data_IF_751452744632
#
_entry.id   IF_751452744632
#
_cell.length_a   1.000
_cell.length_b   1.000
_cell.length_c   1.000
_cell.angle_alpha   90.00
_cell.angle_beta   90.00
_cell.angle_gamma   90.00
#
_symmetry.space_group_name_H-M   'P 1'
#
loop_
_entity.id
_entity.type
_entity.pdbx_description
1 polymer ?
#
# COMPACT_ATOMS: atom_id res chain seq x y z
N UNK A 1 -6.82 -8.18 5.32
CA UNK A 1 -6.68 -8.48 6.47
C UNK A 1 -6.20 -9.82 6.96
N UNK A 2 -5.81 -9.77 8.30
CA UNK A 2 -5.91 -11.01 8.88
C UNK A 2 -6.84 -11.84 9.78
N UNK A 3 -7.89 -10.97 9.40
CA UNK A 3 -9.18 -11.49 10.19
C UNK A 3 -10.12 -12.39 9.16
N UNK A 4 -10.83 -13.67 9.77
CA UNK A 4 -11.70 -14.68 9.03
C UNK A 4 -12.78 -13.83 7.98
N UNK A 5 -13.36 -15.19 7.12
CA UNK A 5 -14.39 -13.96 6.34
C UNK A 5 -15.72 -13.64 7.02
N UNK A 6 -15.87 -14.69 8.10
CA UNK A 6 -16.83 -14.12 9.37
C UNK A 6 -16.70 -12.66 10.11
N UNK A 7 -15.36 -13.13 10.51
CA UNK A 7 -15.16 -11.61 10.81
C UNK A 7 -15.53 -10.17 9.85
N UNK A 8 -14.96 -10.56 8.29
CA UNK A 8 -15.55 -9.47 7.57
C UNK A 8 -17.09 -9.55 7.85
N UNK A 9 -17.46 -10.93 7.49
CA UNK A 9 -19.55 -10.53 7.41
C UNK A 9 -19.79 -9.45 8.36
N UNK A 10 -19.66 -9.93 9.33
CA UNK A 10 -20.01 -9.24 10.78
C UNK A 10 -19.72 -7.75 10.89
N UNK A 11 -18.56 -7.37 10.19
CA UNK A 11 -18.01 -6.00 10.13
C UNK A 11 -18.68 -5.63 9.15
N UNK A 12 -18.49 -5.81 7.69
CA UNK A 12 -19.66 -5.11 7.01
C UNK A 12 -20.97 -4.94 6.54
N UNK A 13 -21.69 -5.51 8.01
CA UNK A 13 -22.83 -5.67 8.43
C UNK A 13 -23.15 -4.88 9.12
N UNK A 14 -22.15 -4.54 9.93
CA UNK A 14 -22.05 -3.37 11.32
C UNK A 14 -21.96 -1.83 10.42
N UNK A 15 -23.30 -1.07 11.22
CA UNK A 15 -23.75 0.85 11.28
C UNK A 15 -22.07 1.08 11.42
N UNK A 16 -21.33 2.01 10.38
CA UNK A 16 -20.39 2.90 10.72
C UNK A 16 -19.92 3.60 12.46
N UNK A 17 -21.80 4.27 12.58
CA UNK A 17 -21.77 4.64 13.79
C UNK A 17 -21.65 3.66 14.56
N UNK A 18 -21.49 2.17 14.65
CA UNK A 18 -21.22 1.58 15.56
C UNK A 18 -20.04 0.52 15.61
N UNK A 19 -18.76 1.65 14.52
CA UNK A 19 -17.77 1.01 14.43
C UNK A 19 -17.36 -0.12 12.97
N UNK A 20 -18.90 -0.29 12.09
CA UNK A 20 -18.44 -1.14 11.15
C UNK A 20 -18.06 -0.23 10.34
N UNK A 21 -18.14 -0.99 8.97
CA UNK A 21 -17.85 -0.65 7.55
C UNK A 21 -19.15 -0.71 6.71
N UNK A 22 -20.08 -0.76 6.78
CA UNK A 22 -21.63 -1.10 6.33
C UNK A 22 -21.69 -0.08 4.59
N UNK A 23 -21.65 -0.75 3.50
CA UNK A 23 -21.71 0.51 2.52
C UNK A 23 -20.14 0.27 1.68
N UNK A 24 -19.40 -0.52 2.52
CA UNK A 24 -18.26 -0.89 1.38
C UNK A 24 -18.26 -2.36 0.54
N UNK A 25 -18.17 -1.74 -0.81
CA UNK A 25 -18.19 -2.54 -2.17
C UNK A 25 -16.92 -3.57 -2.94
N UNK A 26 -15.66 -3.05 -1.95
CA UNK A 26 -14.79 -3.79 -2.63
C UNK A 26 -14.55 -4.84 -2.05
N UNK A 27 -13.26 -5.88 -2.33
CA UNK A 27 -13.01 -7.46 -2.35
C UNK A 27 -12.24 -7.10 -0.85
N UNK A 28 -12.61 -7.68 0.00
CA UNK A 28 -11.62 -7.88 1.32
C UNK A 28 -11.70 -9.23 1.54
N UNK A 29 -9.99 -9.81 1.19
CA UNK A 29 -9.36 -10.85 1.67
C UNK A 29 -9.07 -11.15 3.06
N UNK A 30 -9.70 -12.41 3.33
CA UNK A 30 -9.27 -13.08 4.70
C UNK A 30 -8.24 -14.05 4.64
N UNK A 31 -6.90 -13.24 5.25
CA UNK A 31 -5.41 -13.96 5.25
C UNK A 31 -5.64 -14.32 6.64
N UNK A 32 -6.57 -15.04 7.22
CA UNK A 32 -6.40 -15.34 8.59
C UNK A 32 -5.00 -15.99 8.64
N UNK A 33 -4.42 -17.23 7.71
CA UNK A 33 -3.24 -18.10 8.29
C UNK A 33 -2.10 -17.01 7.81
N UNK A 34 -2.00 -15.62 7.30
CA UNK A 34 -0.93 -14.92 7.24
C UNK A 34 0.01 -15.05 5.93
N UNK A 35 -0.39 -15.72 4.90
CA UNK A 35 0.12 -16.34 4.01
C UNK A 35 0.41 -14.96 2.81
N UNK A 36 -0.38 -14.50 2.40
CA UNK A 36 -0.03 -13.61 1.95
C UNK A 36 0.59 -12.16 2.52
N UNK A 37 0.56 -12.21 3.67
CA UNK A 37 1.18 -10.91 4.49
C UNK A 37 2.49 -11.39 4.98
N UNK A 38 2.71 -12.63 4.51
CA UNK A 38 4.66 -13.04 5.01
C UNK A 38 5.25 -13.13 3.37
N UNK A 39 4.14 -13.60 2.26
CA UNK A 39 4.83 -13.55 0.91
C UNK A 39 5.22 -12.21 0.36
N UNK A 40 3.99 -11.04 0.83
CA UNK A 40 4.91 -9.44 0.49
C UNK A 40 5.37 -9.17 1.94
N UNK A 41 6.00 -9.69 2.93
CA UNK A 41 7.05 -8.89 4.04
C UNK A 41 6.49 -8.12 4.71
N UNK A 42 5.11 -7.98 4.97
CA UNK A 42 4.98 -6.63 5.82
C UNK A 42 4.42 -7.42 7.13
N UNK A 43 4.67 -8.34 7.89
CA UNK A 43 4.55 -9.21 8.98
C UNK A 43 5.30 -8.36 9.95
N UNK A 44 4.66 -8.05 11.11
CA UNK A 44 5.73 -7.36 12.40
C UNK A 44 6.63 -8.57 12.84
N UNK A 45 7.66 -8.64 12.83
CA UNK A 45 8.43 -10.16 13.03
C UNK A 45 9.70 -9.58 14.67
N UNK A 46 9.07 -8.63 15.25
CA UNK A 46 9.54 -7.86 16.33
C UNK A 46 10.35 -8.86 17.47
N UNK A 47 8.90 -9.99 17.39
CA UNK A 47 8.70 -11.00 18.34
C UNK A 47 9.18 -12.05 18.23
N UNK A 48 9.84 -12.46 17.19
CA UNK A 48 9.93 -13.81 15.94
C UNK A 48 11.52 -14.11 16.81
N UNK A 49 11.59 -15.36 17.68
CA UNK A 49 12.55 -15.64 17.83
C UNK A 49 13.04 -17.40 17.53
N UNK A 50 14.20 -17.50 17.22
CA UNK A 50 14.48 -18.79 17.02
C UNK A 50 14.36 -20.35 18.02
N UNK A 51 14.00 -21.07 18.14
CA UNK A 51 13.80 -21.97 19.29
C UNK A 51 14.67 -23.00 18.75
N UNK A 52 15.92 -23.19 19.50
CA UNK A 52 17.43 -24.00 19.05
C UNK A 52 16.38 -25.64 18.98
N UNK A 53 15.52 -25.83 20.22
CA UNK A 53 14.66 -27.19 20.67
C UNK A 53 13.93 -27.63 19.86
N UNK A 54 12.80 -26.91 19.07
CA UNK A 54 11.68 -27.49 18.52
C UNK A 54 12.34 -26.72 17.21
N UNK A 55 13.55 -26.54 16.75
CA UNK A 55 14.14 -26.04 15.58
C UNK A 55 13.49 -25.55 14.46
N UNK A 56 12.89 -24.10 15.26
CA UNK A 56 11.63 -23.37 14.70
C UNK A 56 11.34 -22.13 15.21
N UNK A 57 11.29 -21.55 14.13
CA UNK A 57 11.01 -20.08 14.73
C UNK A 57 9.48 -19.57 14.99
N UNK A 58 9.81 -19.43 16.53
CA UNK A 58 8.23 -18.77 17.38
C UNK A 58 8.39 -17.03 17.25
N UNK A 59 6.85 -17.17 17.47
CA UNK A 59 6.14 -15.78 17.61
C UNK A 59 5.49 -15.30 18.78
N UNK A 60 6.29 -14.41 19.77
CA UNK A 60 5.58 -14.30 20.97
C UNK A 60 4.65 -12.87 20.76
N UNK A 61 3.57 -13.74 20.18
CA UNK A 61 2.46 -12.56 20.36
C UNK A 61 1.53 -12.55 18.71
N UNK A 62 0.62 -11.72 18.20
CA UNK A 62 0.02 -11.94 16.80
C UNK A 62 1.01 -10.92 15.83
N UNK A 63 1.29 -11.74 15.05
CA UNK A 63 1.68 -11.67 14.04
C UNK A 63 0.77 -10.66 13.12
N UNK A 64 0.98 -9.34 13.69
CA UNK A 64 0.28 -7.86 13.03
C UNK A 64 0.86 -7.59 11.50
N UNK A 65 0.38 -7.28 10.36
CA UNK A 65 0.16 -6.77 9.16
C UNK A 65 0.77 -5.02 9.76
N UNK A 66 1.83 -4.88 8.89
CA UNK A 66 2.10 -2.83 9.02
C UNK A 66 1.05 -2.65 8.02
N UNK A 67 0.61 -1.60 7.96
CA UNK A 67 0.04 -0.35 7.43
C UNK A 67 0.68 -0.41 6.09
N UNK A 68 0.53 -1.85 4.79
CA UNK A 68 1.06 -1.28 3.63
C UNK A 68 0.35 -1.48 2.27
N UNK A 69 0.73 -0.89 2.00
CA UNK A 69 -0.33 -0.29 0.11
C UNK A 69 0.84 -0.77 -0.66
N UNK A 70 0.30 -1.64 -1.84
CA UNK A 70 0.79 -1.87 -2.95
C UNK A 70 -0.10 -1.14 -3.76
N UNK A 71 -0.07 -0.83 -5.06
CA UNK A 71 -0.47 -0.15 -6.25
C UNK A 71 0.06 -0.78 -7.55
N UNK A 72 -0.46 -1.48 -8.35
CA UNK A 72 -0.39 -2.39 -9.41
C UNK A 72 -0.30 -1.71 -10.69
N UNK A 73 0.38 -1.67 -11.64
CA UNK A 73 -0.62 -1.62 -12.77
C UNK A 73 -1.70 -2.70 -13.76
N UNK A 74 -2.11 -2.59 -15.10
CA UNK A 74 -3.09 -2.91 -15.90
C UNK A 74 -2.28 -4.41 -15.87
N UNK A 75 -0.82 -4.64 -15.97
CA UNK A 75 0.28 -5.96 -16.32
C UNK A 75 -0.03 -6.56 -15.28
N UNK A 76 -0.04 -6.08 -13.83
CA UNK A 76 -0.07 -7.00 -12.84
C UNK A 76 1.55 -6.37 -11.57
N UNK A 77 2.47 -5.69 -12.74
CA UNK A 77 3.62 -4.89 -12.50
C UNK A 77 2.99 -3.88 -11.00
N UNK A 78 3.95 -3.99 -9.81
CA UNK A 78 3.84 -2.60 -8.27
C UNK A 78 4.55 -1.58 -9.27
N UNK A 79 4.08 -0.79 -9.35
CA UNK A 79 4.81 0.44 -9.62
C UNK A 79 5.09 1.52 -8.23
N UNK A 80 4.08 1.49 -7.46
CA UNK A 80 4.07 2.07 -5.82
C UNK A 80 4.04 0.62 -4.71
N UNK A 81 4.94 1.03 -3.60
CA UNK A 81 4.72 0.01 -2.19
C UNK A 81 5.29 1.52 -1.52
N UNK A 82 4.49 0.98 -0.05
CA UNK A 82 4.67 1.74 1.00
C UNK A 82 4.12 0.90 2.36
N UNK A 83 4.84 1.81 3.43
CA UNK A 83 4.37 0.75 4.08
C UNK A 83 4.39 1.83 5.72
N UNK A 84 3.57 1.89 6.49
CA UNK A 84 3.46 2.87 7.68
C UNK A 84 3.40 2.02 8.94
N UNK A 85 4.08 2.40 10.63
CA UNK A 85 3.99 2.02 11.23
C UNK A 85 2.97 1.99 11.78
N UNK A 86 2.51 1.21 12.76
CA UNK A 86 0.87 0.48 13.24
C UNK A 86 0.07 1.68 13.94
N UNK A 87 0.60 2.96 14.61
CA UNK A 87 -0.34 4.18 14.66
C UNK A 87 -0.41 5.28 13.84
N UNK A 88 0.32 4.71 12.56
CA UNK A 88 0.41 6.02 11.52
C UNK A 88 -0.37 5.77 10.36
N UNK A 89 -1.79 6.51 9.96
CA UNK A 89 -2.86 6.46 8.94
C UNK A 89 -1.73 6.48 7.79
N UNK A 90 -2.58 6.07 6.76
CA UNK A 90 -2.02 6.28 5.66
C UNK A 90 -2.62 7.57 4.61
N UNK A 91 -1.84 8.04 3.91
CA UNK A 91 -2.80 9.46 3.18
C UNK A 91 -3.27 9.08 1.74
N UNK A 92 -4.64 8.87 1.96
CA UNK A 92 -5.13 8.59 0.42
C UNK A 92 -4.71 9.42 -0.91
N UNK A 93 -4.84 10.49 -0.51
CA UNK A 93 -5.08 11.75 -1.71
C UNK A 93 -3.22 11.31 -1.95
N UNK A 94 -2.20 10.34 -1.44
CA UNK A 94 -0.85 10.39 -1.85
C UNK A 94 -0.91 9.88 -2.90
N UNK A 95 -1.91 8.45 -2.66
CA UNK A 95 -1.93 7.21 -3.68
C UNK A 95 -2.79 7.57 -4.85
N UNK A 96 -3.70 8.31 -4.66
CA UNK A 96 -4.46 8.76 -5.85
C UNK A 96 -3.37 9.58 -6.75
N UNK A 97 -2.53 10.64 -6.14
CA UNK A 97 -1.55 11.38 -6.67
C UNK A 97 -0.74 10.89 -7.40
N UNK A 98 -0.35 9.66 -6.92
CA UNK A 98 0.87 8.69 -7.59
C UNK A 98 0.14 7.97 -8.84
N UNK A 99 -0.85 7.59 -8.99
CA UNK A 99 -1.54 7.02 -9.71
C UNK A 99 -2.48 7.69 -10.86
N UNK A 100 -2.35 8.87 -10.19
CA UNK A 100 -2.20 10.24 -11.65
C UNK A 100 -1.10 10.12 -12.39
N UNK A 101 -0.12 10.63 -10.91
CA UNK A 101 1.55 10.39 -11.82
C UNK A 101 1.96 9.47 -12.42
N UNK A 102 1.52 8.14 -12.27
CA UNK A 102 1.81 6.94 -13.43
C UNK A 102 0.98 7.37 -14.53
N UNK A 103 -0.40 7.22 -14.63
CA UNK A 103 -1.54 7.38 -15.79
C UNK A 103 -0.56 8.99 -16.71
N UNK A 104 -0.50 9.76 -16.08
CA UNK A 104 0.44 11.13 -17.04
C UNK A 104 1.57 9.89 -18.04
N UNK A 105 2.72 9.87 -17.03
CA UNK A 105 4.00 9.22 -17.41
C UNK A 105 3.27 8.37 -19.07
N UNK A 106 2.31 7.16 -18.67
CA UNK A 106 2.36 6.49 -19.41
C UNK A 106 1.36 6.94 -20.63
N UNK A 107 0.82 8.13 -20.85
CA UNK A 107 0.14 8.78 -21.81
C UNK A 107 0.79 9.53 -22.15
N UNK A 108 1.79 10.50 -21.83
CA UNK A 108 2.51 11.42 -22.34
C UNK A 108 4.25 11.03 -22.51
N UNK A 109 4.94 10.26 -22.03
CA UNK A 109 6.08 9.83 -21.74
C UNK A 109 6.95 10.56 -21.07
N UNK A 110 6.31 11.37 -20.40
CA UNK A 110 6.84 12.51 -19.24
C UNK A 110 6.92 12.16 -17.76
N UNK A 111 8.15 12.80 -17.06
CA UNK A 111 8.11 12.51 -15.48
C UNK A 111 7.90 13.75 -15.00
N UNK A 112 6.82 13.10 -13.98
CA UNK A 112 6.69 13.85 -12.91
C UNK A 112 7.90 14.29 -11.77
N UNK A 113 7.84 15.47 -11.50
CA UNK A 113 9.01 15.56 -10.77
C UNK A 113 8.02 15.67 -8.93
N UNK A 114 8.81 15.52 -7.82
CA UNK A 114 8.17 14.92 -6.80
C UNK A 114 7.22 16.68 -6.27
N UNK A 115 6.50 16.18 -5.58
CA UNK A 115 4.98 16.99 -5.51
C UNK A 115 4.24 17.22 -6.67
N UNK A 116 4.40 16.07 -7.57
CA UNK A 116 3.38 17.24 -8.94
C UNK A 116 2.48 16.44 -8.92
N UNK A 117 1.55 16.73 -9.49
CA UNK A 117 -0.04 17.20 -9.07
C UNK A 117 -0.49 17.17 -10.67
N UNK A 118 -1.88 16.47 -11.20
CA UNK A 118 -2.27 16.73 -12.40
C UNK A 118 -2.55 18.05 -12.65
N UNK A 119 -2.40 18.50 -13.99
CA UNK A 119 -2.52 19.72 -14.58
C UNK A 119 -1.19 20.68 -14.26
N UNK A 120 0.20 20.12 -13.16
CA UNK A 120 0.98 20.80 -13.23
C UNK A 120 2.31 20.41 -14.27
N UNK A 121 3.52 20.76 -14.09
CA UNK A 121 4.33 21.00 -15.68
C UNK A 121 5.23 19.69 -15.17
N UNK A 122 5.17 18.62 -16.18
CA UNK A 122 5.80 17.42 -16.09
C UNK A 122 7.22 17.90 -17.01
N UNK A 123 8.42 16.77 -16.74
CA UNK A 123 9.50 17.14 -17.10
C UNK A 123 9.75 15.76 -18.45
N UNK A 124 10.46 16.65 -19.55
CA UNK A 124 11.35 14.61 -20.71
C UNK A 124 12.33 14.75 -20.20
N UNK A 125 12.41 13.31 -19.86
CA UNK A 125 13.07 12.46 -19.39
C UNK A 125 14.47 12.56 -20.19
N UNK A 126 14.71 13.64 -20.18
CA UNK A 126 16.05 13.87 -20.81
C UNK A 126 16.93 14.94 -20.55
N UNK A 127 18.55 14.88 -20.69
CA UNK A 127 18.88 16.48 -19.69
C UNK A 127 18.96 17.61 -20.59
N UNK A 128 18.02 18.17 -21.49
CA UNK A 128 17.55 19.55 -21.77
C UNK A 128 16.41 19.49 -21.02
N UNK A 129 15.41 18.71 -21.13
CA UNK A 129 14.06 18.59 -20.42
C UNK A 129 14.07 18.73 -19.07
N UNK A 130 14.88 17.97 -18.08
CA UNK A 130 15.84 18.35 -16.56
C UNK A 130 15.86 19.51 -16.86
N UNK A 131 16.77 20.28 -17.45
CA UNK A 131 17.38 21.92 -17.42
C UNK A 131 16.76 22.75 -17.56
N UNK A 132 15.43 22.72 -18.86
CA UNK A 132 14.18 23.55 -18.85
C UNK A 132 13.46 23.39 -18.00
N UNK A 133 13.15 22.42 -17.11
CA UNK A 133 12.06 22.34 -16.12
C UNK A 133 12.89 23.15 -14.67
N UNK A 134 13.89 22.79 -14.49
CA UNK A 134 14.80 23.46 -13.19
C UNK A 134 14.73 24.92 -13.30
N UNK A 135 14.93 25.67 -14.83
CA UNK A 135 14.99 26.77 -14.85
C UNK A 135 13.48 27.69 -14.76
N UNK A 136 12.91 27.03 -14.95
CA UNK A 136 11.22 27.13 -14.53
C UNK A 136 10.85 27.51 -13.08
N UNK A 137 11.19 26.53 -12.76
CA UNK A 137 11.32 26.14 -11.14
C UNK A 137 12.57 26.43 -9.88
#
# INVERSE_FOLDING_TARGET
>A
SCDTPEVHFAWLSTPKDNGGIEGVTYPILADANRNLANILKVLDTTNERYDEELDAVQTDGNSTPYRATFILDEDGMVFHQGMNFFPVGRNINEFLRLIDAYAHNQKFGEVCPANWEEGKDAMKENRDGVADYLAKH
#
